data_IF_968031607711
#
_entry.id   IF_968031607711
#
_cell.length_a   1.000
_cell.length_b   1.000
_cell.length_c   1.000
_cell.angle_alpha   90.00
_cell.angle_beta   90.00
_cell.angle_gamma   90.00
#
_symmetry.space_group_name_H-M   'P 1'
#
loop_
_entity.id
_entity.type
_entity.pdbx_description
1 polymer ?
#
# COMPACT_ATOMS: atom_id res chain seq x y z
N UNK A 1 3.14 3.21 -19.16
CA UNK A 1 2.72 3.44 -17.75
C UNK A 1 1.20 3.29 -18.37
N UNK A 2 0.77 1.88 -18.61
CA UNK A 2 -0.66 1.15 -18.77
C UNK A 2 -0.92 0.18 -18.04
N UNK A 3 -2.23 0.14 -18.03
CA UNK A 3 -3.02 -1.69 -17.82
C UNK A 3 -3.31 -2.64 -18.57
N UNK A 4 -3.07 -3.73 -18.77
CA UNK A 4 -3.69 -4.81 -19.42
C UNK A 4 -4.99 -5.67 -19.10
N UNK A 5 -5.51 -5.97 -19.72
CA UNK A 5 -6.59 -6.82 -18.84
C UNK A 5 -6.36 -8.32 -19.54
N UNK A 6 -6.79 -8.99 -18.32
CA UNK A 6 -6.24 -10.67 -18.75
C UNK A 6 -7.70 -10.87 -18.24
N UNK A 7 -7.84 -12.27 -19.27
CA UNK A 7 -9.23 -13.26 -18.53
C UNK A 7 -8.27 -14.30 -18.04
N UNK A 8 -8.61 -15.34 -17.41
CA UNK A 8 -8.85 -16.44 -17.02
C UNK A 8 -9.73 -17.44 -17.30
N UNK A 9 -9.23 -18.24 -18.38
CA UNK A 9 -10.26 -19.41 -19.38
C UNK A 9 -9.12 -20.84 -18.52
N UNK A 10 -9.69 -21.36 -18.02
CA UNK A 10 -9.26 -22.58 -16.92
C UNK A 10 -8.20 -22.30 -16.37
N UNK A 11 -7.23 -22.65 -16.78
CA UNK A 11 -5.47 -22.39 -16.50
C UNK A 11 -5.02 -21.96 -17.36
N UNK A 12 -5.34 -21.38 -17.94
CA UNK A 12 -4.80 -20.02 -19.06
C UNK A 12 -4.96 -18.54 -18.91
N UNK A 13 -3.64 -18.15 -18.55
CA UNK A 13 -3.78 -16.12 -18.53
C UNK A 13 -4.12 -16.06 -20.36
N UNK A 14 -5.28 -15.33 -21.02
CA UNK A 14 -5.41 -14.92 -22.03
C UNK A 14 -5.48 -13.37 -22.19
N UNK A 15 -4.35 -12.58 -22.81
CA UNK A 15 -4.79 -10.88 -22.89
C UNK A 15 -5.88 -10.79 -23.78
N UNK A 16 -6.66 -9.83 -22.91
CA UNK A 16 -8.23 -9.76 -23.94
C UNK A 16 -8.18 -8.66 -25.02
N UNK A 17 -6.34 -7.85 -25.15
CA UNK A 17 -5.99 -7.13 -26.38
C UNK A 17 -6.98 -5.39 -26.00
N UNK A 18 -7.36 -5.35 -24.38
CA UNK A 18 -7.89 -3.89 -23.75
C UNK A 18 -7.14 -3.41 -23.08
N UNK A 19 -6.75 -2.17 -23.10
CA UNK A 19 -5.72 -1.52 -22.31
C UNK A 19 -5.75 -0.42 -22.01
N UNK A 20 -5.52 -0.13 -20.91
CA UNK A 20 -5.77 1.44 -20.63
C UNK A 20 -4.57 2.39 -20.28
N UNK A 21 -3.87 3.50 -21.32
CA UNK A 21 -3.06 4.34 -20.95
C UNK A 21 -3.19 5.52 -19.60
N UNK A 22 -2.74 5.00 -18.86
CA UNK A 22 -2.62 5.66 -17.19
C UNK A 22 -1.82 7.07 -17.55
N UNK A 23 -0.88 6.97 -17.54
CA UNK A 23 -0.12 8.24 -18.21
C UNK A 23 0.85 7.75 -19.17
N UNK A 24 1.16 9.44 -19.95
CA UNK A 24 2.40 9.19 -20.68
C UNK A 24 3.44 9.86 -20.61
N UNK A 25 3.78 10.21 -19.22
CA UNK A 25 4.79 11.31 -18.28
C UNK A 25 5.91 9.63 -18.31
N UNK A 26 6.99 10.24 -18.88
CA UNK A 26 7.94 8.97 -19.48
C UNK A 26 8.81 8.68 -18.08
N UNK A 27 8.76 9.84 -16.90
CA UNK A 27 9.54 9.99 -15.67
C UNK A 27 8.15 9.05 -14.40
N UNK A 28 7.16 9.08 -14.82
CA UNK A 28 6.05 8.29 -13.86
C UNK A 28 6.25 6.44 -14.36
N UNK A 29 6.05 5.80 -13.45
CA UNK A 29 5.88 4.66 -13.05
C UNK A 29 4.68 4.48 -11.94
N UNK A 30 4.18 2.86 -12.89
CA UNK A 30 3.03 2.67 -11.75
C UNK A 30 3.05 1.96 -10.94
N UNK A 31 3.56 2.35 -9.34
CA UNK A 31 4.17 1.57 -8.38
C UNK A 31 2.98 0.66 -7.49
N UNK A 32 1.56 0.64 -8.10
CA UNK A 32 0.40 -0.05 -7.20
C UNK A 32 -0.91 -0.21 -7.99
N UNK A 33 -1.30 -1.25 -7.63
CA UNK A 33 -2.20 -1.63 -8.60
C UNK A 33 -3.40 -2.13 -7.53
N UNK A 34 -4.72 -1.81 -7.13
CA UNK A 34 -5.69 -2.44 -6.85
C UNK A 34 -7.36 -2.37 -7.49
N UNK A 35 -7.77 -4.06 -7.19
CA UNK A 35 -9.18 -4.22 -7.40
C UNK A 35 -10.39 -4.14 -6.70
N UNK A 36 -11.14 -3.62 -6.71
CA UNK A 36 -12.33 -3.83 -5.54
C UNK A 36 -12.66 -4.87 -5.49
N UNK A 37 -13.67 -5.60 -4.40
CA UNK A 37 -14.26 -6.93 -4.12
C UNK A 37 -14.88 -7.34 -5.56
N UNK A 38 -16.11 -6.61 -6.46
CA UNK A 38 -16.87 -6.47 -7.31
C UNK A 38 -16.19 -6.45 -8.64
N UNK A 39 -14.98 -6.30 -8.82
CA UNK A 39 -14.13 -6.36 -10.26
C UNK A 39 -14.72 -5.06 -11.09
N UNK A 40 -14.99 -4.36 -10.29
CA UNK A 40 -15.95 -3.04 -11.30
C UNK A 40 -15.07 -1.56 -10.83
N UNK A 41 -14.09 -1.65 -10.01
CA UNK A 41 -13.06 -0.26 -9.89
C UNK A 41 -11.91 -0.56 -9.89
N UNK A 42 -10.82 -0.43 -10.33
CA UNK A 42 -9.52 -0.39 -10.55
C UNK A 42 -8.68 0.92 -9.85
N UNK A 43 -8.01 0.75 -8.69
CA UNK A 43 -7.18 1.99 -8.53
C UNK A 43 -5.69 1.84 -9.10
N UNK A 44 -5.29 2.76 -9.47
CA UNK A 44 -3.82 2.91 -9.94
C UNK A 44 -3.08 3.78 -9.14
N UNK A 45 -2.01 3.47 -8.91
CA UNK A 45 -1.05 4.46 -8.43
C UNK A 45 0.29 4.65 -8.82
N UNK A 46 0.77 6.30 -9.39
CA UNK A 46 1.64 6.33 -10.54
C UNK A 46 2.80 7.16 -9.07
N UNK A 47 3.96 7.07 -9.12
CA UNK A 47 5.14 7.59 -8.66
C UNK A 47 6.02 8.60 -9.52
N UNK A 48 6.09 9.37 -9.63
CA UNK A 48 7.05 10.71 -10.35
C UNK A 48 8.60 10.54 -9.82
N UNK A 49 8.79 9.97 -9.12
CA UNK A 49 10.09 10.07 -8.26
C UNK A 49 10.01 10.16 -7.23
N UNK A 50 10.97 10.44 -6.00
CA UNK A 50 10.94 10.97 -4.49
C UNK A 50 10.56 12.50 -4.79
N UNK A 51 10.87 13.24 -5.44
CA UNK A 51 10.85 14.50 -4.85
C UNK A 51 9.58 15.14 -5.65
N UNK A 52 8.63 14.75 -6.24
CA UNK A 52 7.84 14.75 -6.61
C UNK A 52 6.14 14.10 -6.37
N UNK A 53 5.35 14.73 -6.34
CA UNK A 53 3.90 14.01 -5.80
C UNK A 53 3.33 13.06 -6.44
N UNK A 54 2.89 11.93 -5.96
CA UNK A 54 2.61 11.08 -7.31
C UNK A 54 0.77 11.76 -7.07
N UNK A 55 0.24 10.49 -8.08
CA UNK A 55 -1.15 10.42 -8.43
C UNK A 55 -2.04 9.14 -8.88
N UNK A 56 -3.01 9.52 -8.48
CA UNK A 56 -4.24 8.08 -8.25
C UNK A 56 -4.60 8.44 -9.06
N UNK A 57 -5.22 7.34 -10.15
CA UNK A 57 -6.12 7.12 -10.89
C UNK A 57 -7.06 5.89 -10.75
N UNK A 58 -8.36 6.41 -11.15
CA UNK A 58 -9.60 5.30 -11.07
C UNK A 58 -9.81 5.23 -12.82
N UNK A 59 -10.13 3.51 -12.80
CA UNK A 59 -10.22 3.28 -13.74
C UNK A 59 -11.72 2.32 -13.52
N UNK A 60 -13.02 3.18 -14.26
CA UNK A 60 -14.05 1.97 -14.60
C UNK A 60 -13.90 0.58 -15.12
N UNK A 61 -13.33 -0.44 -14.89
CA UNK A 61 -13.33 -2.14 -15.05
C UNK A 61 -14.01 -2.43 -16.16
N UNK A 62 -15.54 -1.69 -16.32
CA UNK A 62 -16.34 -2.17 -17.56
C UNK A 62 -16.47 -1.99 -18.72
N UNK A 63 -16.29 -0.11 -18.30
CA UNK A 63 -16.66 0.62 -19.21
C UNK A 63 -15.16 1.12 -20.13
N UNK A 64 -13.97 0.84 -18.93
CA UNK A 64 -12.64 1.47 -19.69
C UNK A 64 -12.11 3.10 -19.32
N UNK A 65 -13.10 3.51 -18.89
CA UNK A 65 -12.86 5.02 -18.54
C UNK A 65 -12.17 5.29 -17.03
N UNK A 66 -11.32 6.38 -17.81
CA UNK A 66 -9.86 6.81 -16.82
C UNK A 66 -10.43 7.90 -16.31
N UNK A 67 -10.14 7.69 -14.89
CA UNK A 67 -10.35 9.77 -13.91
C UNK A 67 -9.12 9.36 -13.83
N UNK A 68 -8.86 10.84 -13.27
CA UNK A 68 -8.23 11.75 -12.21
C UNK A 68 -7.23 12.68 -13.23
N UNK A 69 -6.00 12.86 -12.92
CA UNK A 69 -5.14 12.56 -11.88
C UNK A 69 -5.50 13.20 -10.56
N UNK A 70 -5.71 12.36 -9.77
CA UNK A 70 -5.76 12.73 -8.11
C UNK A 70 -4.77 13.01 -7.41
N UNK A 71 -4.16 13.85 -6.75
CA UNK A 71 -3.01 14.46 -6.28
C UNK A 71 -2.70 13.33 -4.77
N UNK A 72 -1.42 12.93 -4.89
CA UNK A 72 -1.36 12.04 -3.66
C UNK A 72 -0.21 12.20 -3.03
N UNK A 73 0.94 11.74 -1.86
CA UNK A 73 1.94 12.36 -1.55
C UNK A 73 2.93 11.53 -2.31
N UNK A 74 3.93 11.90 -1.52
CA UNK A 74 5.47 11.96 -2.24
C UNK A 74 5.95 10.23 -2.75
N UNK A 75 6.31 9.49 -3.33
CA UNK A 75 6.92 7.95 -3.77
C UNK A 75 5.40 7.37 -2.99
N UNK A 76 4.87 7.33 -3.27
CA UNK A 76 2.98 7.01 -3.36
C UNK A 76 3.26 4.91 -3.57
N UNK A 77 3.46 4.05 -2.97
CA UNK A 77 3.78 2.65 -3.00
C UNK A 77 2.33 2.02 -3.12
N UNK A 78 1.50 1.71 -2.20
CA UNK A 78 0.49 0.71 -2.06
C UNK A 78 -0.90 1.44 -1.99
N UNK A 79 -2.01 0.59 -2.66
CA UNK A 79 -3.25 1.11 -2.51
C UNK A 79 -4.21 0.22 -2.30
N UNK A 80 -5.01 0.47 -1.37
CA UNK A 80 -6.50 -0.36 -1.28
C UNK A 80 -7.84 0.13 -1.46
N UNK A 81 -8.68 -0.81 -1.92
CA UNK A 81 -10.15 0.42 -2.04
C UNK A 81 -11.05 -0.58 -0.35
N UNK A 82 -11.76 -0.06 -0.08
CA UNK A 82 -12.50 -0.67 1.41
C UNK A 82 -13.82 -2.02 0.47
N UNK A 83 -14.07 -2.79 0.60
CA UNK A 83 -14.73 -3.37 0.73
C UNK A 83 -16.18 -2.97 0.44
N UNK A 84 -16.74 -1.54 0.85
CA UNK A 84 -17.96 -1.04 0.50
C UNK A 84 -17.90 0.00 -0.24
N UNK A 85 -16.70 0.09 -1.18
CA UNK A 85 -16.43 0.85 -1.99
C UNK A 85 -16.92 2.55 -2.01
N UNK A 86 -16.18 2.78 -0.97
CA UNK A 86 -16.29 4.35 -0.38
C UNK A 86 -14.99 5.19 -0.08
N UNK A 87 -13.87 3.98 -0.21
CA UNK A 87 -12.75 4.66 0.03
C UNK A 87 -11.37 4.30 -0.39
N UNK A 88 -10.63 4.98 -1.03
CA UNK A 88 -9.61 4.40 -1.40
C UNK A 88 -8.21 4.82 -0.36
N UNK A 89 -7.08 4.02 0.11
CA UNK A 89 -6.30 4.71 0.49
C UNK A 89 -5.04 4.59 0.03
N UNK A 90 -4.20 5.12 0.14
CA UNK A 90 -3.01 4.81 -0.43
C UNK A 90 -1.76 5.27 0.37
N UNK A 91 -1.14 4.61 0.80
CA UNK A 91 0.11 4.66 1.75
C UNK A 91 1.65 5.81 0.46
N UNK A 92 2.25 6.74 1.05
CA UNK A 92 2.67 7.34 0.56
C UNK A 92 4.20 7.19 0.97
N UNK A 93 5.44 6.18 0.92
CA UNK A 93 6.31 5.89 1.30
C UNK A 93 7.39 7.18 1.87
N UNK A 94 7.45 7.99 0.92
CA UNK A 94 8.52 8.93 0.78
C UNK A 94 10.12 8.21 1.63
N UNK A 95 10.62 7.48 0.25
CA UNK A 95 12.02 7.74 0.37
C UNK A 95 12.98 8.05 0.90
N UNK A 96 13.45 8.05 2.10
CA UNK A 96 14.49 9.47 2.74
C UNK A 96 15.67 9.08 1.86
N UNK A 97 16.27 7.47 1.14
CA UNK A 97 17.63 7.61 0.93
C UNK A 97 17.55 8.40 -0.33
N UNK A 98 16.13 8.31 -1.08
CA UNK A 98 16.15 9.05 -2.37
C UNK A 98 15.67 10.55 -2.25
N UNK A 99 15.38 10.92 -1.60
CA UNK A 99 14.80 12.44 -1.25
C UNK A 99 15.65 13.48 -0.49
N UNK A 100 17.03 12.43 0.35
CA UNK A 100 18.36 13.40 0.58
C UNK A 100 18.92 14.01 -0.57
N UNK A 101 18.48 13.85 -2.01
CA UNK A 101 19.48 14.06 -2.74
C UNK A 101 18.74 15.14 -4.22
N UNK A 102 18.08 16.58 -3.24
CA UNK A 102 17.92 17.54 -4.18
C UNK A 102 17.64 18.43 -3.09
N UNK A 103 16.85 18.42 -1.77
CA UNK A 103 16.01 19.04 -1.03
C UNK A 103 14.44 19.07 -1.22
N UNK A 104 13.99 17.89 -1.39
CA UNK A 104 12.88 17.55 -1.04
C UNK A 104 12.62 17.79 0.60
N UNK A 105 13.42 17.20 1.07
CA UNK A 105 13.34 17.57 2.95
C UNK A 105 12.77 18.30 3.66
N UNK A 106 12.44 19.60 2.97
CA UNK A 106 11.69 20.58 4.11
C UNK A 106 9.78 20.80 3.84
N UNK A 107 9.18 19.75 3.05
CA UNK A 107 8.10 19.87 2.35
C UNK A 107 7.12 18.01 2.31
N UNK A 108 7.88 17.48 2.45
CA UNK A 108 7.50 15.88 2.28
C UNK A 108 8.04 14.97 3.48
N UNK A 109 7.29 13.92 3.98
CA UNK A 109 7.31 12.64 4.89
C UNK A 109 6.25 11.82 4.31
N UNK A 110 6.71 10.64 5.14
CA UNK A 110 5.76 9.75 5.00
C UNK A 110 4.15 9.85 5.11
N UNK A 111 3.07 9.00 4.66
CA UNK A 111 1.77 9.72 5.10
C UNK A 111 1.02 8.63 4.47
N UNK A 112 -0.18 9.04 4.05
CA UNK A 112 -1.72 8.21 3.98
C UNK A 112 -2.68 9.33 3.35
N UNK A 113 -2.47 9.48 2.11
CA UNK A 113 -3.57 10.10 1.31
C UNK A 113 -5.18 8.86 1.23
N UNK A 114 -6.37 9.85 1.53
CA UNK A 114 -7.63 8.79 1.89
C UNK A 114 -8.80 9.75 0.65
N UNK A 115 -8.86 8.61 -0.26
CA UNK A 115 -10.21 9.29 -1.02
C UNK A 115 -11.59 8.65 -0.64
N UNK A 116 -12.59 9.91 -0.31
CA UNK A 116 -13.64 9.04 -0.78
C UNK A 116 -14.40 8.96 -2.26
N UNK A 117 -14.50 7.85 -2.64
CA UNK A 117 -15.20 7.77 -4.13
C UNK A 117 -16.74 7.67 -4.16
N UNK A 118 -17.36 7.39 -2.84
CA UNK A 118 -18.61 7.19 -2.89
C UNK A 118 -19.75 8.03 -3.96
N UNK A 119 -19.42 9.23 -4.72
CA UNK A 119 -20.78 9.86 -5.61
C UNK A 119 -19.86 10.06 -6.84
N UNK A 120 -18.94 8.93 -7.11
CA UNK A 120 -18.31 8.68 -8.38
C UNK A 120 -16.89 8.34 -8.58
N UNK A 121 -16.57 7.95 -9.41
CA UNK A 121 -14.75 7.85 -9.70
C UNK A 121 -14.93 9.24 -10.43
N UNK A 122 -15.17 10.01 -11.03
CA UNK A 122 -15.01 11.05 -11.65
C UNK A 122 -14.87 12.35 -10.30
N UNK A 123 -15.56 12.15 -9.04
CA UNK A 123 -15.99 13.07 -8.15
C UNK A 123 -15.19 12.55 -6.83
N UNK A 124 -14.26 11.89 -6.80
CA UNK A 124 -13.24 11.26 -5.91
C UNK A 124 -12.58 12.49 -4.92
N UNK A 125 -12.82 12.62 -3.69
CA UNK A 125 -12.34 14.05 -3.31
C UNK A 125 -11.44 13.79 -1.62
N UNK A 126 -10.53 14.45 -1.73
CA UNK A 126 -9.43 14.15 -0.87
C UNK A 126 -9.78 14.54 0.47
N UNK A 127 -10.12 12.98 1.26
CA UNK A 127 -10.74 13.60 2.47
C UNK A 127 -9.88 13.52 3.88
N UNK A 128 -8.45 12.90 3.87
CA UNK A 128 -7.52 13.24 4.83
C UNK A 128 -6.08 12.94 3.41
N UNK A 129 -5.40 13.89 4.13
CA UNK A 129 -3.71 13.67 4.14
C UNK A 129 -2.87 13.52 5.19
N UNK A 130 -2.94 12.31 5.90
CA UNK A 130 -2.53 12.15 7.31
C UNK A 130 -1.03 11.71 6.77
N UNK A 131 -0.16 12.21 7.96
CA UNK A 131 1.33 12.58 8.42
C UNK A 131 1.36 10.93 9.54
N UNK A 132 2.77 10.64 9.10
CA UNK A 132 3.21 9.31 9.98
C UNK A 132 4.40 10.45 10.32
N UNK A 133 4.24 9.73 11.88
CA UNK A 133 5.63 10.01 12.58
C UNK A 133 6.46 9.49 13.37
N UNK A 134 7.38 8.90 12.53
CA UNK A 134 8.46 8.04 13.81
C UNK A 134 9.26 8.97 15.08
N UNK A 135 9.22 8.41 15.97
CA UNK A 135 9.97 9.26 17.71
C UNK A 135 11.26 8.10 17.69
N UNK A 136 11.62 7.68 16.77
CA UNK A 136 13.17 7.33 17.29
C UNK A 136 14.55 7.36 16.86
N UNK A 137 15.71 7.12 16.82
CA UNK A 137 16.85 7.76 16.69
C UNK A 137 16.92 7.43 14.72
N UNK A 138 16.04 7.36 14.25
CA UNK A 138 15.56 7.68 12.51
C UNK A 138 14.71 8.58 11.95
N UNK A 139 14.45 9.93 12.61
CA UNK A 139 13.18 10.44 12.51
C UNK A 139 13.26 10.65 11.09
N UNK A 140 11.94 10.41 10.43
CA UNK A 140 11.76 10.37 9.08
C UNK A 140 11.52 8.89 7.96
N UNK A 141 11.82 7.87 9.01
CA UNK A 141 12.28 6.57 8.26
C UNK A 141 10.78 5.78 8.75
N UNK A 142 9.85 6.30 8.51
CA UNK A 142 8.35 4.73 8.58
C UNK A 142 8.27 4.40 7.52
N UNK A 143 8.72 4.89 5.92
CA UNK A 143 8.66 4.29 4.72
C UNK A 143 6.90 2.82 4.96
N UNK A 144 5.99 3.67 4.44
CA UNK A 144 5.01 2.53 4.43
C UNK A 144 4.73 1.80 3.81
N UNK A 145 4.61 0.90 3.58
CA UNK A 145 5.04 0.00 2.07
C UNK A 145 3.78 -0.57 1.56
N UNK A 146 3.28 -1.24 2.54
CA UNK A 146 1.83 -2.12 2.42
C UNK A 146 0.44 -1.32 3.02
N UNK A 147 -0.46 -1.60 2.71
CA UNK A 147 -1.81 -1.35 2.97
C UNK A 147 -3.09 -1.97 2.74
N UNK A 148 -3.90 -2.54 3.57
CA UNK A 148 -4.99 -3.23 3.34
C UNK A 148 -6.06 -2.74 4.61
N UNK A 149 -7.03 -2.38 4.11
CA UNK A 149 -8.15 -2.15 5.47
C UNK A 149 -9.14 -3.69 5.02
N UNK A 150 -9.76 -3.45 6.72
CA UNK A 150 -10.22 -4.46 7.07
C UNK A 150 -11.58 -4.95 6.45
N UNK A 151 -11.91 -5.97 6.90
CA UNK A 151 -13.34 -6.70 6.11
C UNK A 151 -14.11 -5.94 6.38
N UNK A 152 -14.28 -5.22 8.08
CA UNK A 152 -15.15 -4.21 8.38
C UNK A 152 -15.59 -2.83 7.59
N UNK A 153 -14.44 -2.30 6.85
CA UNK A 153 -14.62 -1.79 5.68
C UNK A 153 -14.28 -0.12 6.32
N UNK A 154 -13.79 0.02 7.91
CA UNK A 154 -13.32 0.86 8.62
C UNK A 154 -12.33 0.88 9.26
N UNK A 155 -11.52 -0.79 9.56
CA UNK A 155 -10.17 -0.42 9.69
C UNK A 155 -9.15 -0.57 9.02
N UNK A 156 -7.95 0.44 9.38
CA UNK A 156 -6.72 0.36 7.72
C UNK A 156 -5.18 -0.05 8.54
N UNK A 157 -4.78 -1.07 8.05
CA UNK A 157 -3.58 -1.46 8.59
C UNK A 157 -2.75 -1.21 7.86
N UNK A 158 -1.21 -0.98 7.95
CA UNK A 158 -0.06 -0.91 7.02
C UNK A 158 1.06 -1.45 7.49
N UNK A 159 1.75 -1.66 7.11
CA UNK A 159 3.44 -2.29 7.15
C UNK A 159 3.78 -0.72 7.21
N UNK A 160 4.99 -0.90 8.36
CA UNK A 160 6.01 0.69 8.10
C UNK A 160 7.51 0.09 8.65
N UNK A 161 7.91 -0.28 6.81
CA UNK A 161 9.39 -0.80 7.09
C UNK A 161 10.23 -0.91 7.87
N UNK A 162 10.86 0.67 7.44
CA UNK A 162 12.02 1.21 7.88
C UNK A 162 12.07 1.47 9.93
N UNK A 163 10.67 2.17 10.01
CA UNK A 163 10.84 1.79 11.49
C UNK A 163 10.61 0.31 12.01
N UNK A 164 10.38 -0.83 11.19
CA UNK A 164 9.92 -2.35 11.87
C UNK A 164 8.68 -2.51 12.55
N UNK A 165 7.28 -1.86 11.86
CA UNK A 165 6.08 -1.42 13.15
C UNK A 165 5.21 -1.93 11.68
N UNK A 166 3.83 -2.46 12.42
CA UNK A 166 2.64 -2.25 11.99
C UNK A 166 1.65 -0.84 12.49
N UNK A 167 1.10 -0.16 11.82
CA UNK A 167 0.48 1.22 11.96
C UNK A 167 -1.18 0.89 11.84
N UNK A 168 -2.13 1.33 12.41
CA UNK A 168 -3.84 0.61 11.66
C UNK A 168 -4.24 2.29 12.48
N UNK A 169 -5.44 2.47 11.66
CA UNK A 169 -6.51 3.48 12.05
C UNK A 169 -8.05 3.39 11.61
N UNK A 170 -8.55 3.93 11.71
CA UNK A 170 -10.21 4.21 11.59
C UNK A 170 -11.06 4.96 10.57
N UNK A 171 -11.04 4.28 9.26
CA UNK A 171 -11.54 5.34 8.11
C UNK A 171 -12.90 6.36 8.67
N UNK A 172 -13.99 6.03 9.43
CA UNK A 172 -14.57 6.77 9.92
C UNK A 172 -14.34 7.86 10.87
N UNK A 173 -12.83 8.33 11.66
CA UNK A 173 -12.29 8.95 12.13
C UNK A 173 -10.80 8.98 11.94
N UNK A 174 -10.31 9.46 10.89
CA UNK A 174 -8.78 9.46 10.58
C UNK A 174 -8.08 10.11 11.15
N UNK A 175 -6.71 10.37 12.15
CA UNK A 175 -6.35 11.03 12.83
C UNK A 175 -5.42 12.28 11.85
N UNK A 176 -4.85 12.75 12.22
CA UNK A 176 -3.89 13.92 11.48
C UNK A 176 -2.57 12.94 11.51
N UNK A 177 -2.24 12.62 12.46
CA UNK A 177 -0.91 11.83 12.64
C UNK A 177 -1.30 10.61 13.38
N UNK A 178 -0.85 9.42 12.42
CA UNK A 178 -0.51 8.09 12.44
C UNK A 178 -0.46 7.78 14.15
N UNK A 179 -1.19 7.67 15.51
CA UNK A 179 -0.84 7.26 16.50
C UNK A 179 -1.09 5.82 16.65
N UNK A 180 -1.49 4.53 16.37
CA UNK A 180 -1.89 3.21 17.05
C UNK A 180 -0.95 2.92 15.84
N UNK A 181 0.48 2.27 16.99
CA UNK A 181 1.52 1.37 16.22
C UNK A 181 2.15 0.74 17.16
N UNK A 182 2.43 -1.10 16.24
CA UNK A 182 3.28 -1.46 17.44
C UNK A 182 4.18 -2.42 16.59
N UNK A 183 5.40 -2.01 17.23
CA UNK A 183 6.63 -2.59 16.71
C UNK A 183 6.79 -4.13 16.61
N UNK A 184 7.35 -5.02 15.75
CA UNK A 184 7.74 -5.91 15.51
C UNK A 184 8.92 -6.49 16.52
N UNK A 185 8.03 -7.20 17.22
CA UNK A 185 9.19 -8.28 18.42
C UNK A 185 10.24 -9.19 17.23
N UNK A 186 10.58 -9.51 16.39
CA UNK A 186 11.53 -9.52 15.20
C UNK A 186 12.23 -8.41 15.07
N UNK A 187 13.62 -8.02 15.89
CA UNK A 187 14.88 -7.68 14.99
C UNK A 187 14.56 -7.60 13.30
N UNK A 188 15.09 -6.73 12.73
CA UNK A 188 14.89 -6.37 11.25
C UNK A 188 13.81 -6.92 10.22
N UNK A 189 13.10 -7.22 10.75
CA UNK A 189 11.91 -8.10 9.98
C UNK A 189 11.63 -7.46 8.66
N UNK A 190 11.72 -6.13 8.52
CA UNK A 190 11.23 -4.85 7.12
C UNK A 190 10.29 -5.15 7.12
N UNK A 191 9.30 -5.28 7.41
CA UNK A 191 7.67 -5.47 6.24
C UNK A 191 7.12 -4.83 5.56
N UNK A 192 7.03 -5.39 4.45
CA UNK A 192 6.40 -5.11 3.40
C UNK A 192 5.40 -5.12 3.03
N UNK A 193 4.85 -6.27 2.42
CA UNK A 193 3.34 -6.68 1.69
C UNK A 193 2.58 -6.87 3.19
N UNK A 194 1.48 -6.68 3.02
CA UNK A 194 0.32 -6.83 3.97
C UNK A 194 -0.84 -7.59 3.87
N UNK A 195 -1.10 -8.17 4.44
CA UNK A 195 -2.83 -9.18 4.09
C UNK A 195 -3.33 -9.14 5.30
N UNK A 196 -4.67 -9.06 5.44
CA UNK A 196 -5.98 -9.40 6.19
C UNK A 196 -7.11 -10.49 6.09
N UNK A 197 -7.19 -11.48 6.81
CA UNK A 197 -7.72 -12.63 6.81
C UNK A 197 -9.31 -11.98 6.57
N UNK A 198 -10.35 -13.14 5.62
CA UNK A 198 -11.93 -12.44 5.19
C UNK A 198 -12.43 -12.13 6.16
N UNK A 199 -12.30 -12.36 7.85
CA UNK A 199 -12.59 -12.37 8.95
C UNK A 199 -12.57 -11.00 10.15
N UNK A 200 -11.27 -10.57 9.35
CA UNK A 200 -10.46 -9.51 9.90
C UNK A 200 -9.36 -9.81 11.03
N UNK A 201 -9.52 -11.38 11.76
CA UNK A 201 -8.91 -11.58 13.09
C UNK A 201 -7.18 -11.93 12.90
N UNK A 202 -6.87 -11.64 11.48
CA UNK A 202 -5.77 -12.34 11.37
C UNK A 202 -4.98 -11.60 10.57
N UNK A 203 -3.77 -10.83 10.41
CA UNK A 203 -2.92 -9.99 9.73
C UNK A 203 -1.82 -11.63 9.62
N UNK A 204 -1.33 -11.45 8.18
CA UNK A 204 0.07 -11.33 8.08
C UNK A 204 0.76 -10.36 7.25
N UNK A 205 2.15 -10.61 7.39
CA UNK A 205 3.08 -9.70 6.50
C UNK A 205 4.12 -10.28 6.09
N UNK A 206 4.84 -9.82 5.08
CA UNK A 206 5.81 -10.96 4.34
C UNK A 206 6.99 -9.38 4.86
N UNK A 207 8.16 -10.02 5.83
CA UNK A 207 9.81 -9.29 6.12
C UNK A 207 10.26 -9.72 4.85
N UNK A 208 10.71 -8.44 4.32
CA UNK A 208 12.06 -8.43 3.25
C UNK A 208 13.24 -9.16 3.50
N UNK A 209 13.78 -9.14 4.79
CA UNK A 209 15.18 -9.21 4.93
C UNK A 209 15.42 -10.44 5.87
N UNK A 210 14.46 -10.80 6.66
CA UNK A 210 14.76 -12.14 7.38
C UNK A 210 14.05 -12.91 7.15
N UNK A 211 13.47 -13.16 5.63
CA UNK A 211 12.58 -14.45 4.89
C UNK A 211 11.13 -15.32 6.30
N UNK A 212 10.89 -14.07 7.37
CA UNK A 212 10.12 -14.58 7.27
C UNK A 212 8.64 -14.19 6.97
N UNK A 213 7.51 -14.65 7.65
CA UNK A 213 5.93 -14.72 8.12
C UNK A 213 5.33 -14.10 8.84
N UNK A 214 5.31 -12.54 8.91
CA UNK A 214 4.57 -12.11 10.45
C UNK A 214 3.27 -12.89 10.62
N UNK A 215 2.69 -13.06 11.74
CA UNK A 215 1.18 -13.50 11.90
C UNK A 215 0.80 -12.81 13.28
N UNK A 216 -0.12 -11.70 12.90
CA UNK A 216 -0.49 -11.14 14.06
C UNK A 216 -2.40 -11.47 14.41
N UNK A 217 -2.78 -11.43 15.30
CA UNK A 217 -4.17 -11.67 15.72
C UNK A 217 -4.50 -10.21 16.35
N UNK A 218 -5.40 -9.98 15.82
CA UNK A 218 -6.67 -8.51 15.77
C UNK A 218 -7.40 -8.99 16.85
N UNK A 219 -7.71 -8.02 17.61
CA UNK A 219 -9.13 -8.11 18.34
C UNK A 219 -10.39 -7.14 17.20
N UNK A 220 -10.88 -8.06 16.78
CA UNK A 220 -11.82 -6.98 15.31
C UNK A 220 -12.89 -5.95 16.43
N UNK A 221 -12.99 -5.82 17.39
CA UNK A 221 -14.09 -5.02 17.96
C UNK A 221 -13.34 -3.93 18.04
N UNK A 222 -12.01 -3.83 18.29
CA UNK A 222 -11.09 -2.12 18.59
C UNK A 222 -10.02 -2.37 17.20
N UNK A 223 -9.94 -3.03 16.91
CA UNK A 223 -8.79 -3.06 15.49
C UNK A 223 -7.38 -3.28 16.04
N UNK A 224 -7.27 -3.47 17.45
CA UNK A 224 -5.69 -3.82 17.74
C UNK A 224 -5.11 -5.16 17.91
N UNK A 225 -3.96 -4.71 17.40
CA UNK A 225 -2.90 -6.33 17.50
C UNK A 225 -2.64 -6.89 19.06
N UNK A 226 -3.43 -7.97 19.05
CA UNK A 226 -3.00 -8.39 19.97
C UNK A 226 -2.05 -9.50 20.35
N UNK A 227 -1.43 -10.09 19.18
CA UNK A 227 -0.35 -10.90 19.71
C UNK A 227 0.66 -11.12 18.42
N UNK A 228 1.82 -11.44 18.02
CA UNK A 228 2.80 -11.61 17.21
C UNK A 228 3.38 -12.82 16.98
N UNK A 229 3.08 -13.52 16.05
CA UNK A 229 3.82 -14.81 15.75
C UNK A 229 5.00 -14.81 14.80
N UNK A 230 5.53 -15.26 14.60
CA UNK A 230 6.32 -15.56 13.53
C UNK A 230 7.07 -16.88 12.13
N UNK A 231 6.72 -17.11 11.09
CA UNK A 231 7.37 -18.46 10.79
C UNK A 231 7.84 -17.92 9.81
N UNK A 232 8.74 -19.47 10.19
CA UNK A 232 10.20 -19.54 8.61
C UNK A 232 9.65 -19.17 7.36
N UNK A 233 9.53 -18.89 6.33
CA UNK A 233 9.63 -19.34 5.20
C UNK A 233 10.93 -20.50 4.68
N UNK A 234 10.56 -21.53 5.17
CA UNK A 234 11.65 -22.24 4.72
C UNK A 234 11.73 -22.69 2.96
N UNK A 235 12.22 -21.35 2.49
CA UNK A 235 13.05 -21.53 1.15
C UNK A 235 13.72 -22.50 0.80
N UNK A 236 13.61 -23.76 -0.17
CA UNK A 236 14.63 -24.21 -0.46
C UNK A 236 15.37 -23.83 -1.86
N UNK A 237 16.33 -22.59 -1.61
CA UNK A 237 16.53 -21.43 -3.24
C UNK A 237 17.72 -22.68 -3.49
N UNK A 238 17.76 -22.55 -4.91
CA UNK A 238 18.82 -23.25 -5.55
C UNK A 238 20.02 -22.80 -4.81
N UNK A 239 21.08 -23.47 -4.64
CA UNK A 239 22.50 -23.09 -3.67
C UNK A 239 23.21 -21.81 -4.47
N UNK A 240 22.85 -21.62 -5.50
CA UNK A 240 23.65 -20.55 -6.21
C UNK A 240 22.82 -19.05 -6.02
N UNK A 241 21.80 -19.33 -5.30
CA UNK A 241 20.85 -18.31 -5.80
C UNK A 241 20.63 -17.42 -3.71
N UNK A 242 21.44 -15.80 -3.96
CA UNK A 242 21.13 -14.78 -2.93
C UNK A 242 19.89 -14.47 -2.89
N UNK A 243 19.58 -13.85 -1.60
CA UNK A 243 18.68 -12.50 -1.49
C UNK A 243 18.46 -12.05 -2.35
N UNK A 244 19.93 -11.35 -2.31
CA UNK A 244 19.75 -10.00 -3.83
C UNK A 244 19.32 -10.48 -5.04
N UNK A 245 19.25 -11.62 -5.15
CA UNK A 245 18.67 -12.81 -6.76
C UNK A 245 17.31 -12.41 -6.74
N UNK A 246 16.26 -12.37 -5.64
CA UNK A 246 15.16 -12.15 -5.69
C UNK A 246 14.64 -10.97 -5.89
N UNK A 247 15.12 -9.69 -5.16
CA UNK A 247 15.16 -8.19 -5.14
C UNK A 247 15.03 -7.99 -6.65
N UNK A 248 15.97 -8.45 -7.91
CA UNK A 248 15.72 -8.21 -8.97
C UNK A 248 15.25 -8.65 -10.03
N UNK A 249 14.24 -9.90 -9.59
CA UNK A 249 13.51 -10.62 -10.52
C UNK A 249 12.36 -10.27 -10.75
#
# INVERSE_FOLDING_TARGET
NSIDFITIDGTNLVLTGDQVQITDDPNAECSSIDVNVNETIIAVVVTKGACNRGELYLVDAITKEKYGPYELGYNPDAVDISVDDKFVVVVNEFDYEDGIVGGCESVAGPGVSIYNIENGLDSAVLVKDMKITHTGENDGLAEPEGVKIAPDGDTVYMTLQESNEIGWFSLSNPPDTLQNKVAYSATGHKPDGIWVSADGSIICTGGEYDGKIGIHTVDTATGEITSQNYANLAVDLPQDWSWDDLEKG
#
